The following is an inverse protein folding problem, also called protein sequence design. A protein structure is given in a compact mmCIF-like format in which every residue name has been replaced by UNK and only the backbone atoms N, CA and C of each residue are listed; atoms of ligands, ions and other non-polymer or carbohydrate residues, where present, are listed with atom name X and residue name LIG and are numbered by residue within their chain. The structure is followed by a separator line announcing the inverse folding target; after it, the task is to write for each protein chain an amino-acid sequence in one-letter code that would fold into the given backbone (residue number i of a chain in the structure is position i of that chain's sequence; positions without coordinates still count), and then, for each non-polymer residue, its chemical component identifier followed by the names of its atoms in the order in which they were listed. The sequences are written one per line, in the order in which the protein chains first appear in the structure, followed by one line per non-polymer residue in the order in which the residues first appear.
data_IF_554177038855
#
_entry.id   IF_554177038855
#
_cell.length_a   1.000
_cell.length_b   1.000
_cell.length_c   1.000
_cell.angle_alpha   90.00
_cell.angle_beta   90.00
_cell.angle_gamma   90.00
#
_symmetry.space_group_name_H-M   'P 1'
#
loop_
_entity.id
_entity.type
_entity.pdbx_description
1 polymer ?
#
# COMPACT_ATOMS: atom_id res chain seq x y z
N UNK A 1 -12.22 1.49 19.66
CA UNK A 1 -12.08 2.23 18.02
C UNK A 1 -12.72 0.58 17.62
N UNK A 2 -12.92 1.14 16.12
CA UNK A 2 -13.78 -0.12 15.48
C UNK A 2 -12.60 -1.05 14.69
N UNK A 3 -12.59 -2.28 15.25
CA UNK A 3 -11.90 -3.00 14.84
C UNK A 3 -11.92 -3.66 13.27
N UNK A 4 -11.10 -3.20 12.22
CA UNK A 4 -11.10 -3.65 11.12
C UNK A 4 -10.54 -5.00 11.09
N UNK A 5 -10.82 -6.05 10.16
CA UNK A 5 -10.81 -7.38 9.30
C UNK A 5 -10.05 -7.18 8.55
N UNK A 6 -9.26 -8.39 8.24
CA UNK A 6 -7.99 -8.40 6.75
C UNK A 6 -7.87 -9.35 6.68
N UNK A 7 -7.80 -10.01 5.55
CA UNK A 7 -8.23 -11.37 4.89
C UNK A 7 -7.55 -11.21 3.60
N UNK A 8 -6.85 -12.22 3.03
CA UNK A 8 -6.03 -12.55 1.78
C UNK A 8 -7.61 -12.00 0.73
N UNK A 9 -6.76 -11.55 -0.45
CA UNK A 9 -8.21 -11.10 -1.75
C UNK A 9 -8.07 -12.34 -2.68
N UNK A 10 -9.22 -12.72 -2.25
CA UNK A 10 -9.85 -13.56 -3.69
C UNK A 10 -10.38 -12.96 -4.95
N UNK A 11 -10.12 -13.74 -6.09
CA UNK A 11 -10.54 -13.23 -7.50
C UNK A 11 -12.01 -12.89 -7.57
N UNK A 12 -12.83 -13.09 -6.70
CA UNK A 12 -14.02 -12.32 -6.72
C UNK A 12 -13.60 -11.04 -6.30
N UNK A 13 -12.88 -10.79 -5.20
CA UNK A 13 -12.99 -9.21 -4.42
C UNK A 13 -12.25 -8.25 -6.08
N UNK A 14 -11.69 -8.96 -6.97
CA UNK A 14 -10.61 -8.08 -7.68
C UNK A 14 -11.75 -6.98 -8.31
N UNK A 15 -12.93 -6.97 -8.87
CA UNK A 15 -14.03 -6.01 -9.17
C UNK A 15 -13.81 -4.77 -7.67
N UNK A 16 -14.54 -5.12 -6.77
CA UNK A 16 -14.41 -4.18 -5.55
C UNK A 16 -13.03 -3.14 -5.28
N UNK A 17 -11.70 -3.89 -5.14
CA UNK A 17 -10.30 -3.66 -5.50
C UNK A 17 -10.34 -2.35 -6.72
N UNK A 18 -10.54 -3.15 -7.78
CA UNK A 18 -10.64 -2.07 -8.88
C UNK A 18 -11.50 -0.61 -8.44
N UNK A 19 -12.89 -0.69 -8.57
CA UNK A 19 -13.75 -0.03 -7.83
C UNK A 19 -13.02 0.82 -7.19
N UNK A 20 -12.68 0.58 -5.79
CA UNK A 20 -12.29 1.45 -4.84
C UNK A 20 -10.54 2.20 -5.48
N UNK A 21 -9.82 1.50 -6.00
CA UNK A 21 -8.91 2.18 -6.88
C UNK A 21 -9.28 3.30 -7.67
N UNK A 22 -9.99 2.93 -8.56
CA UNK A 22 -10.65 4.00 -9.73
C UNK A 22 -11.13 4.63 -8.48
N UNK A 23 -11.85 5.13 -7.68
CA UNK A 23 -12.27 6.11 -7.00
C UNK A 23 -11.32 7.12 -6.42
N UNK A 24 -9.93 6.71 -6.34
CA UNK A 24 -8.91 7.94 -5.60
C UNK A 24 -8.45 8.40 -6.99
N UNK A 25 -8.69 8.14 -8.27
CA UNK A 25 -7.95 8.71 -9.85
C UNK A 25 -8.43 10.10 -9.89
N UNK A 26 -9.74 10.93 -9.38
CA UNK A 26 -10.02 11.88 -10.09
C UNK A 26 -9.53 12.92 -8.94
N UNK A 27 -9.24 12.62 -7.37
CA UNK A 27 -8.54 13.11 -6.68
C UNK A 27 -6.85 13.65 -7.20
N UNK A 28 -6.28 13.09 -7.60
CA UNK A 28 -4.85 13.32 -8.14
C UNK A 28 -3.96 13.17 -7.50
N UNK A 29 -4.36 12.76 -6.26
CA UNK A 29 -3.37 13.11 -4.85
C UNK A 29 -2.75 11.28 -4.94
N UNK A 30 -3.54 9.84 -5.34
CA UNK A 30 -3.15 8.61 -4.36
C UNK A 30 -2.44 7.85 -5.94
N UNK A 31 -2.87 8.08 -7.16
CA UNK A 31 -2.21 7.38 -7.95
C UNK A 31 -1.85 7.91 -9.27
N UNK A 32 -1.05 7.63 -9.69
CA UNK A 32 -0.56 8.13 -10.90
C UNK A 32 -1.36 7.26 -12.32
N UNK A 33 -2.34 6.97 -12.41
CA UNK A 33 -2.88 6.34 -13.41
C UNK A 33 -4.30 7.68 -13.50
N UNK A 34 -4.17 7.90 -14.70
CA UNK A 34 -5.30 9.14 -15.13
C UNK A 34 -6.77 8.91 -15.62
N UNK A 35 -6.64 7.92 -16.11
CA UNK A 35 -8.38 7.35 -16.53
C UNK A 35 -8.72 6.10 -15.46
N UNK A 36 -9.77 5.72 -15.21
CA UNK A 36 -10.54 4.29 -14.73
C UNK A 36 -9.64 3.30 -15.38
N UNK A 37 -9.34 2.18 -14.58
CA UNK A 37 -8.84 0.92 -14.93
C UNK A 37 -9.40 -0.45 -15.27
N UNK A 38 -9.45 -0.95 -16.19
CA UNK A 38 -10.43 -2.45 -16.25
C UNK A 38 -10.45 -3.35 -15.40
N UNK A 39 -11.20 -4.16 -15.23
CA UNK A 39 -10.91 -5.18 -13.99
C UNK A 39 -9.60 -6.44 -14.83
N UNK A 40 -10.14 -6.39 -16.13
CA UNK A 40 -9.37 -7.37 -16.98
C UNK A 40 -7.84 -7.16 -16.82
N UNK A 41 -7.86 -5.84 -16.77
CA UNK A 41 -6.00 -5.25 -17.27
C UNK A 41 -5.87 -5.33 -15.60
N UNK A 42 -5.95 -6.18 -14.38
CA UNK A 42 -6.08 -5.71 -13.61
C UNK A 42 -5.44 -7.03 -12.70
N UNK A 43 -6.19 -8.14 -13.73
CA UNK A 43 -5.75 -9.90 -13.27
C UNK A 43 -4.36 -10.17 -13.68
N UNK A 44 -3.51 -9.78 -14.62
CA UNK A 44 -2.42 -9.79 -13.88
C UNK A 44 -1.40 -8.92 -13.10
N UNK A 45 -1.69 -8.40 -12.37
CA UNK A 45 -1.22 -7.78 -11.49
C UNK A 45 -1.72 -8.55 -10.00
N UNK A 46 -2.85 -8.98 -9.99
CA UNK A 46 -3.57 -9.56 -9.10
C UNK A 46 -2.73 -10.97 -8.94
N UNK A 47 -2.63 -11.82 -9.97
CA UNK A 47 -2.33 -12.95 -9.65
C UNK A 47 -0.37 -12.98 -9.40
N UNK A 48 0.02 -11.67 -9.58
CA UNK A 48 1.48 -11.81 -9.21
C UNK A 48 1.47 -11.37 -7.55
N UNK A 49 0.25 -11.54 -7.03
CA UNK A 49 0.48 -11.44 -5.04
C UNK A 49 -0.01 -12.76 -4.82
N UNK A 50 0.32 -13.19 -3.56
CA UNK A 50 0.07 -14.44 -2.78
C UNK A 50 -0.24 -14.51 -1.64
N UNK A 51 -0.44 -15.17 -0.68
CA UNK A 51 -0.90 -15.25 0.59
C UNK A 51 0.60 -15.89 1.72
N UNK A 52 1.54 -16.14 0.74
CA UNK A 52 3.35 -16.74 1.27
C UNK A 52 3.99 -15.21 1.12
N UNK A 53 4.57 -14.71 0.06
CA UNK A 53 5.62 -13.78 -0.24
C UNK A 53 4.95 -12.14 -0.55
N UNK A 54 4.38 -12.09 -0.67
CA UNK A 54 3.65 -10.72 -1.59
C UNK A 54 1.87 -10.77 -0.90
N UNK A 55 1.41 -10.58 0.19
CA UNK A 55 0.05 -10.81 0.07
C UNK A 55 -0.60 -9.06 -0.47
N UNK A 56 -1.92 -9.59 -0.40
CA UNK A 56 -2.68 -8.32 -1.33
C UNK A 56 -4.43 -9.01 -0.30
N UNK A 57 -4.13 -8.16 0.39
CA UNK A 57 -5.43 -7.54 1.50
C UNK A 57 -6.18 -7.41 1.34
N UNK A 58 -7.99 -7.15 1.75
CA UNK A 58 -8.55 -6.69 1.90
C UNK A 58 -9.03 -6.35 2.78
N UNK A 59 -9.78 -5.42 3.52
CA UNK A 59 -9.74 -4.81 4.86
C UNK A 59 -11.71 -4.77 4.77
N UNK A 60 -11.90 -4.95 5.85
CA UNK A 60 -13.26 -5.25 6.11
C UNK A 60 -14.01 -4.39 7.04
N UNK A 61 -15.02 -3.69 7.46
CA UNK A 61 -15.62 -3.16 8.72
C UNK A 61 -16.16 -4.32 9.65
N UNK A 62 -17.14 -3.67 10.54
CA UNK A 62 -17.59 -4.65 11.17
C UNK A 62 -18.98 -5.28 10.75
N UNK A 63 -19.53 -4.63 9.19
CA UNK A 63 -20.08 -5.24 8.51
C UNK A 63 -19.57 -6.21 7.81
N UNK A 64 -18.78 -6.76 7.70
CA UNK A 64 -18.17 -7.49 6.63
C UNK A 64 -17.92 -6.83 5.04
N UNK A 65 -18.25 -5.35 5.47
CA UNK A 65 -17.51 -4.91 3.86
C UNK A 65 -16.13 -4.41 3.80
N UNK A 66 -16.29 -4.59 2.65
CA UNK A 66 -14.92 -4.20 1.61
C UNK A 66 -15.14 -2.70 1.95
N UNK A 67 -14.20 -2.28 2.57
CA UNK A 67 -13.80 -0.40 2.61
C UNK A 67 -12.16 0.02 2.17
N UNK A 68 -11.20 -0.85 2.08
CA UNK A 68 -10.07 -0.54 1.56
C UNK A 68 -9.38 -1.86 1.13
N UNK A 69 -8.10 -1.89 0.66
CA UNK A 69 -7.25 -2.81 0.22
C UNK A 69 -5.75 -2.47 1.07
N UNK A 70 -5.05 -3.18 0.84
CA UNK A 70 -3.48 -3.16 1.10
C UNK A 70 -2.49 -3.96 0.27
N UNK A 71 -1.56 -3.89 -0.50
CA UNK A 71 -0.62 -4.72 -1.19
C UNK A 71 0.67 -4.65 -1.04
N UNK A 72 1.16 -5.68 -1.14
CA UNK A 72 3.02 -5.37 -0.79
C UNK A 72 3.66 -6.17 -2.16
N UNK A 73 3.91 -5.22 -2.65
CA UNK A 73 4.12 -5.30 -4.65
C UNK A 73 6.13 -5.77 -4.52
N UNK A 74 6.81 -6.86 -4.80
CA UNK A 74 7.77 -6.84 -5.55
C UNK A 74 8.75 -5.36 -6.01
N UNK A 75 9.91 -4.91 -4.85
CA UNK A 75 10.80 -3.95 -5.68
C UNK A 75 11.31 -4.58 -6.26
N UNK A 76 11.23 -3.42 -7.52
CA UNK A 76 12.08 -4.11 -9.00
C UNK A 76 12.13 -5.77 -9.28
N UNK A 77 11.54 -6.29 -8.40
CA UNK A 77 11.85 -7.71 -9.35
C UNK A 77 12.99 -8.48 -9.52
N UNK A 78 14.08 -8.57 -8.93
CA UNK A 78 14.93 -9.05 -9.20
C UNK A 78 15.23 -9.73 -7.47
N UNK A 79 16.49 -11.26 -7.18
CA UNK A 79 16.43 -11.83 -6.34
C UNK A 79 17.13 -11.41 -4.99
N UNK A 80 18.01 -9.70 -5.40
CA UNK A 80 18.52 -9.29 -4.46
C UNK A 80 17.91 -8.05 -3.50
N UNK A 81 16.38 -8.07 -4.22
CA UNK A 81 15.61 -7.22 -3.40
C UNK A 81 14.45 -7.96 -3.05
N UNK A 82 14.25 -9.24 -2.88
CA UNK A 82 13.17 -10.23 -2.15
C UNK A 82 12.74 -9.52 -1.30
N UNK A 83 13.62 -8.83 -0.09
CA UNK A 83 12.90 -8.50 1.09
C UNK A 83 12.50 -6.78 1.46
N UNK A 84 12.55 -6.69 0.36
CA UNK A 84 12.13 -4.94 0.02
C UNK A 84 10.68 -5.17 -0.79
N UNK A 85 9.94 -4.54 -0.10
CA UNK A 85 8.38 -4.09 -1.28
C UNK A 85 7.78 -2.93 -1.00
N UNK A 86 7.18 -2.39 -1.84
CA UNK A 86 6.26 -1.16 -2.24
C UNK A 86 5.00 -1.80 -1.31
N UNK A 87 4.61 -0.75 -0.38
CA UNK A 87 3.22 -1.03 -0.02
C UNK A 87 2.51 0.42 -0.63
N UNK A 88 1.01 -0.34 -1.13
CA UNK A 88 0.18 0.28 -1.18
C UNK A 88 -1.14 0.42 -0.38
N UNK A 89 -1.67 1.40 0.06
CA UNK A 89 -2.84 1.47 0.64
C UNK A 89 -3.84 2.24 -0.15
N UNK A 90 -4.93 1.55 -0.10
CA UNK A 90 -6.29 2.14 -0.32
C UNK A 90 -7.69 1.82 -0.05
N UNK A 91 -8.24 3.22 0.35
CA UNK A 91 -9.30 3.60 1.21
C UNK A 91 -10.63 3.98 0.28
N UNK A 92 -11.89 3.48 0.38
CA UNK A 92 -13.05 4.10 0.21
C UNK A 92 -12.97 5.95 0.36
N UNK A 93 -13.73 6.95 -0.50
CA UNK A 93 -13.96 8.13 -0.01
C UNK A 93 -14.12 8.25 1.24
N UNK A 94 -15.61 7.81 1.74
CA UNK A 94 -16.07 8.06 2.64
C UNK A 94 -15.49 7.53 3.91
N UNK A 95 -14.44 6.46 3.81
CA UNK A 95 -13.80 5.76 5.03
C UNK A 95 -12.55 6.43 5.38
N UNK A 96 -11.91 8.03 4.69
CA UNK A 96 -11.19 8.59 5.24
C UNK A 96 -11.38 9.08 6.30
N UNK A 97 -10.08 9.82 6.57
CA UNK A 97 -10.22 10.77 8.07
C UNK A 97 -11.02 10.06 9.34
N UNK A 98 -11.32 8.52 9.12
CA UNK A 98 -11.53 8.14 10.53
C UNK A 98 -10.85 7.14 11.31
N UNK A 99 -9.41 7.57 10.84
CA UNK A 99 -8.43 6.69 11.54
C UNK A 99 -7.87 5.01 10.80
N UNK A 100 -8.36 4.75 9.79
CA UNK A 100 -8.50 3.69 9.58
C UNK A 100 -6.96 3.50 8.68
N UNK A 101 -6.69 4.34 7.96
CA UNK A 101 -5.70 4.02 7.48
C UNK A 101 -3.94 4.05 8.61
N UNK A 102 -4.06 4.32 9.65
CA UNK A 102 -3.30 4.11 10.68
C UNK A 102 -3.41 2.57 10.99
N UNK A 103 -4.53 1.96 11.42
CA UNK A 103 -4.63 0.94 11.39
C UNK A 103 -4.11 -0.21 10.57
N UNK A 104 -4.69 0.04 9.34
CA UNK A 104 -3.81 -0.75 8.05
C UNK A 104 -2.13 -0.68 7.86
N UNK A 105 -1.88 0.56 7.97
CA UNK A 105 -0.71 1.02 7.93
C UNK A 105 -0.03 0.28 9.44
N UNK A 106 -0.24 -0.09 10.79
CA UNK A 106 0.01 -0.44 11.67
C UNK A 106 0.01 -2.02 11.39
N UNK A 107 -1.20 -2.72 11.50
CA UNK A 107 -0.85 -3.91 10.85
C UNK A 107 0.29 -4.37 9.57
N UNK A 108 -0.23 -3.83 8.78
CA UNK A 108 0.77 -3.82 7.60
C UNK A 108 2.47 -4.10 7.96
N UNK A 109 2.79 -2.80 9.16
CA UNK A 109 4.28 -3.08 9.61
C UNK A 109 4.65 -3.96 10.47
N UNK A 110 3.18 -4.91 11.27
CA UNK A 110 3.67 -5.57 12.14
C UNK A 110 3.42 -7.21 11.75
N UNK A 111 2.89 -7.19 10.27
CA UNK A 111 2.67 -8.45 9.84
C UNK A 111 4.05 -8.76 8.37
N UNK A 112 4.49 -7.40 7.83
CA UNK A 112 5.47 -8.03 7.05
C UNK A 112 6.54 -8.39 7.19
N UNK A 113 7.09 -8.54 8.12
CA UNK A 113 8.53 -9.60 8.92
C UNK A 113 7.76 -11.56 8.57
N UNK A 114 6.41 -11.72 8.76
CA UNK A 114 5.78 -12.84 8.72
C UNK A 114 6.20 -13.49 7.00
N UNK A 115 6.40 -12.33 6.34
CA UNK A 115 6.64 -12.75 4.61
C UNK A 115 7.95 -12.60 4.37
N UNK A 116 9.15 -12.64 5.03
CA UNK A 116 10.49 -12.23 4.75
C UNK A 116 10.76 -11.09 4.71
N UNK A 117 9.97 -10.03 4.67
CA UNK A 117 10.07 -8.29 4.14
C UNK A 117 10.86 -7.54 5.48
N UNK A 118 12.12 -6.92 4.93
CA UNK A 118 12.59 -6.09 5.77
C UNK A 118 12.76 -4.98 5.66
N UNK A 119 12.16 -4.38 4.67
CA UNK A 119 12.00 -3.01 4.17
C UNK A 119 10.75 -2.83 3.54
N UNK A 120 10.04 -1.79 4.02
CA UNK A 120 8.67 -1.08 3.25
C UNK A 120 9.16 0.21 2.61
N UNK A 121 8.69 0.24 1.38
CA UNK A 121 8.88 1.80 0.55
C UNK A 121 7.43 1.93 0.29
N UNK A 122 7.31 3.37 0.14
CA UNK A 122 5.63 4.14 0.10
C UNK A 122 6.76 4.71 -0.97
N UNK A 123 5.35 4.94 -2.17
CA UNK A 123 6.01 6.40 -3.31
C UNK A 123 4.50 6.55 -3.02
N UNK A 124 4.68 7.98 -2.47
CA UNK A 124 3.93 8.71 -2.58
C UNK A 124 4.10 10.04 -3.22
N UNK A 125 3.30 11.18 -3.98
CA UNK A 125 3.72 12.42 -4.78
C UNK A 125 3.41 13.34 -3.53
N UNK A 126 4.53 14.11 -3.87
CA UNK A 126 4.85 14.93 -3.10
C UNK A 126 3.69 16.37 -2.73
N UNK A 127 2.77 16.35 -2.92
CA UNK A 127 1.65 17.30 -2.55
C UNK A 127 0.70 16.32 -1.87
N UNK A 128 0.81 15.32 -1.75
CA UNK A 128 0.07 14.32 -0.88
C UNK A 128 0.24 14.20 0.54
N UNK A 129 0.34 15.36 1.63
CA UNK A 129 0.37 15.88 2.73
C UNK A 129 0.05 14.78 3.42
N UNK A 130 -1.58 14.29 3.66
CA UNK A 130 -1.66 13.42 4.25
C UNK A 130 -1.51 11.86 4.39
N UNK A 131 -0.97 11.80 3.50
CA UNK A 131 -0.27 10.45 3.25
C UNK A 131 0.98 10.64 3.87
N UNK A 132 2.18 11.18 3.39
CA UNK A 132 3.25 11.84 3.93
C UNK A 132 3.32 11.62 4.67
N UNK A 133 2.58 11.89 6.29
CA UNK A 133 2.20 12.28 7.31
C UNK A 133 1.63 11.39 7.93
N UNK A 134 0.84 10.57 7.65
CA UNK A 134 0.80 9.07 7.93
C UNK A 134 2.23 8.33 8.10
N UNK A 135 2.80 8.03 6.89
CA UNK A 135 3.67 7.43 6.83
C UNK A 135 5.00 7.50 7.75
N UNK A 136 5.06 8.98 8.04
CA UNK A 136 6.16 9.80 9.06
C UNK A 136 6.10 9.23 10.17
N UNK A 137 4.18 9.15 10.90
CA UNK A 137 3.80 9.21 11.69
C UNK A 137 4.45 7.22 12.27
N UNK A 138 4.65 6.88 11.85
CA UNK A 138 4.70 5.63 11.86
C UNK A 138 6.32 5.32 11.39
N UNK A 139 7.32 6.33 11.12
CA UNK A 139 8.85 5.63 11.04
C UNK A 139 9.56 5.74 10.23
N UNK A 140 8.49 5.83 8.94
CA UNK A 140 9.25 6.12 8.04
C UNK A 140 9.62 7.50 7.28
N UNK A 141 10.73 7.15 6.73
CA UNK A 141 11.86 8.30 6.71
C UNK A 141 11.73 8.33 4.97
N UNK A 142 12.58 9.81 4.45
CA UNK A 142 12.57 10.28 3.18
C UNK A 142 13.72 9.35 2.54
N UNK A 143 13.82 8.66 1.36
CA UNK A 143 14.43 7.76 0.72
C UNK A 143 14.89 8.19 -0.62
N UNK A 144 14.09 9.15 -1.03
CA UNK A 144 14.36 9.65 -2.41
C UNK A 144 13.48 10.97 -2.52
N UNK A 145 13.80 11.96 -2.83
CA UNK A 145 12.78 12.74 -4.35
C UNK A 145 13.02 12.97 -5.34
N UNK A 146 12.03 12.71 -6.06
CA UNK A 146 12.07 12.81 -7.51
C UNK A 146 11.08 13.92 -8.23
N UNK A 147 11.84 15.60 -8.48
CA UNK A 147 10.89 16.64 -8.82
C UNK A 147 10.40 15.85 -10.18
N UNK A 148 8.98 16.74 -10.92
CA UNK A 148 9.01 16.79 -11.84
C UNK A 148 8.47 15.86 -12.60
N UNK A 149 8.86 14.07 -11.90
CA UNK A 149 8.81 13.04 -12.45
C UNK A 149 7.09 12.47 -13.14
N UNK A 150 5.89 13.20 -12.97
CA UNK A 150 5.09 12.77 -13.36
C UNK A 150 4.21 14.32 -13.89
N UNK A 151 3.09 14.00 -14.84
CA UNK A 151 2.46 14.94 -15.21
C UNK A 151 1.27 14.47 -14.95
N UNK A 152 0.28 15.15 -14.22
CA UNK A 152 -1.06 15.23 -14.01
C UNK A 152 -1.91 16.72 -14.16
N UNK A 153 -3.07 16.12 -15.05
CA UNK A 153 -3.55 17.34 -15.49
C UNK A 153 -2.82 18.56 -16.27
N UNK A 154 -1.55 18.41 -16.81
CA UNK A 154 -1.02 19.61 -17.43
C UNK A 154 0.22 20.17 -16.19
N UNK A 155 -0.05 19.73 -15.16
CA UNK A 155 0.72 20.09 -13.74
C UNK A 155 1.79 18.46 -13.82
N UNK A 156 3.47 19.16 -13.67
CA UNK A 156 4.22 18.33 -13.23
C UNK A 156 4.38 17.95 -12.07
N UNK A 157 4.26 16.93 -11.02
CA UNK A 157 4.27 16.49 -9.76
C UNK A 157 5.79 15.65 -9.49
N UNK A 158 6.05 15.95 -8.54
CA UNK A 158 7.11 15.25 -7.31
C UNK A 158 6.86 13.85 -6.78
N UNK A 159 7.69 13.13 -6.97
CA UNK A 159 7.18 11.79 -6.00
C UNK A 159 8.53 11.48 -4.83
N UNK A 160 8.33 11.10 -3.90
CA UNK A 160 9.08 11.21 -2.42
C UNK A 160 8.47 9.52 -2.75
N UNK A 161 9.96 8.91 -2.01
CA UNK A 161 10.11 7.51 -1.64
C UNK A 161 10.30 7.39 -0.06
N UNK A 162 9.57 6.58 0.62
CA UNK A 162 9.83 6.92 1.81
C UNK A 162 9.47 5.57 2.57
N UNK A 163 10.68 4.99 3.10
CA UNK A 163 11.20 4.01 3.44
C UNK A 163 11.02 3.63 5.30
N UNK A 164 10.81 2.14 5.65
CA UNK A 164 11.28 1.91 6.81
C UNK A 164 11.68 0.15 6.84
N UNK A 165 12.66 0.50 7.72
CA UNK A 165 13.18 -0.94 8.36
C UNK A 165 11.86 -1.63 9.15
N UNK A 166 11.54 -2.80 8.92
CA UNK A 166 10.53 -3.91 9.92
C UNK A 166 11.09 -4.77 10.14
N UNK A 167 12.13 -5.01 10.19
CA UNK A 167 13.16 -6.26 10.45
C UNK A 167 14.25 -5.59 11.39
N UNK A 168 14.04 -6.53 12.80
CA UNK A 168 15.43 -5.88 13.81
C UNK A 168 15.68 -7.28 13.96
N UNK A 169 17.00 -7.55 13.48
CA UNK A 169 18.34 -8.59 13.29
C UNK A 169 18.41 -9.00 14.93
N UNK A 170 17.94 -8.17 15.77
CA UNK A 170 17.78 -8.53 17.83
C UNK A 170 16.98 -9.61 18.04
N UNK A 171 15.63 -9.78 17.51
CA UNK A 171 14.68 -10.85 17.72
C UNK A 171 15.00 -12.16 17.11
N UNK A 172 16.02 -12.43 16.32
CA UNK A 172 16.18 -13.43 15.56
C UNK A 172 17.28 -14.17 16.64
N UNK A 173 17.47 -13.87 17.98
CA UNK A 173 19.03 -14.20 18.53
C UNK A 173 18.36 -15.08 19.94
N UNK A 174 16.70 -15.06 20.25
CA UNK A 174 16.34 -15.57 21.53
C UNK A 174 15.39 -16.68 20.92
N UNK A 175 15.54 -17.36 19.51
CA UNK A 175 14.95 -18.68 19.30
C UNK A 175 16.07 -19.72 18.67
N UNK A 176 17.27 -19.79 20.01
CA UNK A 176 18.32 -20.64 19.20
C UNK A 176 18.54 -21.16 21.02
#
# INVERSE_FOLDING_TARGET
MEGLKFRDALITDLEKIVEIYNSTIPSRMVTADTEPVSVESKKRWFDEHNSTKRPLWVVENKSDEIIGWVSFQSFYGRPAYNATVEISIYLETEQRGKGFGKQILQYSIENAPKYGIKTLLGFIFSHNEPSLKLFKSFGFEDRATLPNIAELDGQERGLKILGKRVFNARTSAEIL
#
